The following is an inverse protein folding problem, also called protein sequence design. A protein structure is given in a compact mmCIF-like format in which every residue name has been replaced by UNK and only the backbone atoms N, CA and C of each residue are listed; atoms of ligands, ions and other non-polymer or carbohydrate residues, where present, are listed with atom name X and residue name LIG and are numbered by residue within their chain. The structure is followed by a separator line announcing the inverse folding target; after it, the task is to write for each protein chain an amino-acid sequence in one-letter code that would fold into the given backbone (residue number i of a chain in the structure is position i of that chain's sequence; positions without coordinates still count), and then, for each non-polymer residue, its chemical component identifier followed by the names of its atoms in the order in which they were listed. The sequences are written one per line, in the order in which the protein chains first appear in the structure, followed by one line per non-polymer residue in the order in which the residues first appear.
data_IF_274828250006
#
_entry.id   IF_274828250006
#
_cell.length_a   1.000
_cell.length_b   1.000
_cell.length_c   1.000
_cell.angle_alpha   90.00
_cell.angle_beta   90.00
_cell.angle_gamma   90.00
#
_symmetry.space_group_name_H-M   'P 1'
#
loop_
_entity.id
_entity.type
_entity.pdbx_description
1 polymer ?
#
# COMPACT_ATOMS: atom_id res chain seq x y z
N UNK A 1 -19.47 -2.27 -17.53
CA UNK A 1 -19.55 -1.35 -18.79
C UNK A 1 -18.08 -1.90 -19.09
N UNK A 2 -17.35 -1.92 -19.91
CA UNK A 2 -16.22 -2.02 -20.76
C UNK A 2 -15.73 -0.41 -20.59
N UNK A 3 -14.77 -0.06 -20.31
CA UNK A 3 -14.12 1.00 -20.48
C UNK A 3 -13.06 0.45 -21.11
N UNK A 4 -12.93 1.61 -22.45
CA UNK A 4 -11.96 1.67 -23.39
C UNK A 4 -10.41 2.71 -22.72
N UNK A 5 -9.79 2.32 -22.56
CA UNK A 5 -8.66 2.79 -22.67
C UNK A 5 -7.53 2.65 -23.58
N UNK A 6 -7.85 3.86 -24.14
CA UNK A 6 -6.40 4.33 -25.53
C UNK A 6 -5.14 4.66 -25.15
N UNK A 7 -4.42 4.09 -24.75
CA UNK A 7 -2.71 4.54 -24.85
C UNK A 7 -2.07 5.34 -25.98
N UNK A 8 -1.83 6.33 -26.13
CA UNK A 8 -1.06 7.18 -26.51
C UNK A 8 0.67 6.75 -26.87
N UNK A 9 1.23 6.17 -27.12
CA UNK A 9 2.87 5.77 -26.93
C UNK A 9 3.50 7.24 -27.72
N UNK A 10 4.40 7.46 -26.87
CA UNK A 10 5.27 8.36 -27.76
C UNK A 10 6.03 7.84 -28.83
N UNK A 11 5.77 7.09 -30.02
CA UNK A 11 6.25 7.05 -31.45
C UNK A 11 4.40 7.07 -32.09
N UNK A 12 3.61 7.39 -31.47
CA UNK A 12 2.25 8.33 -31.69
C UNK A 12 1.50 6.60 -32.02
N UNK A 13 1.94 5.57 -31.86
CA UNK A 13 1.35 4.17 -31.72
C UNK A 13 0.04 4.30 -30.74
N UNK A 14 -0.54 3.81 -31.03
CA UNK A 14 -1.89 3.62 -29.55
C UNK A 14 -2.16 2.17 -29.68
N UNK A 15 -2.44 1.67 -28.01
CA UNK A 15 -2.92 0.23 -28.26
C UNK A 15 -4.20 0.53 -26.81
N UNK A 16 -5.14 -0.47 -26.81
CA UNK A 16 -6.72 0.02 -26.29
C UNK A 16 -6.12 -1.16 -25.27
N UNK A 17 -6.71 -0.92 -23.92
CA UNK A 17 -6.59 -1.81 -22.87
C UNK A 17 -8.27 -1.37 -22.56
N UNK A 18 -8.47 -2.57 -22.48
CA UNK A 18 -10.29 -3.30 -22.35
C UNK A 18 -9.90 -3.57 -20.71
N UNK A 19 -10.38 -2.37 -20.23
CA UNK A 19 -10.75 -2.68 -18.57
C UNK A 19 -11.72 -3.26 -17.83
N UNK A 20 -12.02 -4.95 -17.92
CA UNK A 20 -12.99 -5.52 -17.70
C UNK A 20 -13.12 -4.95 -16.10
N UNK A 21 -13.69 -4.22 -15.58
CA UNK A 21 -14.11 -3.67 -14.47
C UNK A 21 -14.88 -4.74 -13.39
N UNK A 22 -15.97 -5.05 -14.22
CA UNK A 22 -17.29 -5.79 -13.66
C UNK A 22 -17.50 -6.79 -12.73
N UNK A 23 -15.96 -7.54 -12.54
CA UNK A 23 -15.61 -8.44 -12.14
C UNK A 23 -15.10 -8.42 -10.94
N UNK A 24 -14.05 -7.71 -10.67
CA UNK A 24 -13.16 -6.72 -9.53
C UNK A 24 -13.97 -6.11 -8.21
N UNK A 25 -15.03 -5.15 -8.92
CA UNK A 25 -15.46 -4.08 -7.66
C UNK A 25 -16.66 -4.82 -6.60
N UNK A 26 -17.03 -5.58 -7.06
CA UNK A 26 -18.17 -6.58 -5.64
C UNK A 26 -17.17 -7.31 -4.99
N UNK A 27 -15.95 -7.75 -4.85
CA UNK A 27 -14.98 -8.29 -4.17
C UNK A 27 -14.56 -6.71 -2.91
N UNK A 28 -15.06 -6.03 -3.22
CA UNK A 28 -14.48 -4.66 -2.20
C UNK A 28 -15.61 -4.04 -1.67
N UNK A 29 -15.65 -4.01 -0.43
CA UNK A 29 -17.00 -2.99 -0.02
C UNK A 29 -16.58 -2.17 1.01
N UNK A 30 -17.00 -1.15 1.22
CA UNK A 30 -16.80 -0.24 2.27
C UNK A 30 -16.95 -0.78 3.69
N UNK A 31 -17.65 -1.89 3.74
CA UNK A 31 -18.01 -2.34 5.16
C UNK A 31 -16.77 -3.44 5.25
N UNK A 32 -16.30 -4.47 4.40
CA UNK A 32 -15.20 -4.95 4.29
C UNK A 32 -14.14 -4.05 5.29
N UNK A 33 -13.87 -2.68 4.32
CA UNK A 33 -13.20 -1.91 4.83
C UNK A 33 -13.16 -1.22 6.04
N UNK A 34 -13.86 -1.97 6.67
CA UNK A 34 -14.18 -0.69 7.79
C UNK A 34 -14.24 -2.02 9.14
N UNK A 35 -14.77 -2.96 9.23
CA UNK A 35 -14.61 -3.97 10.16
C UNK A 35 -12.82 -3.97 9.89
N UNK A 36 -12.30 -4.18 8.76
CA UNK A 36 -10.81 -4.70 9.25
C UNK A 36 -10.11 -3.38 9.74
N UNK A 37 -10.52 -2.19 10.00
CA UNK A 37 -10.44 -1.00 10.37
C UNK A 37 -10.12 -1.01 11.59
N UNK A 38 -11.61 -1.29 12.40
CA UNK A 38 -11.78 -1.71 13.69
C UNK A 38 -11.49 -2.71 14.28
N UNK A 39 -11.35 -3.74 13.56
CA UNK A 39 -10.12 -4.90 13.90
C UNK A 39 -8.49 -4.66 14.59
N UNK A 40 -8.13 -3.69 13.16
CA UNK A 40 -6.92 -3.61 14.00
C UNK A 40 -6.80 -2.43 14.22
N UNK A 41 -7.22 -1.50 14.61
CA UNK A 41 -7.07 -0.42 15.37
C UNK A 41 -8.05 -0.34 17.02
N UNK A 42 -8.53 -1.45 17.07
CA UNK A 42 -9.69 -1.31 18.16
C UNK A 42 -8.83 -1.83 19.38
N UNK A 43 -8.80 -0.79 20.98
CA UNK A 43 -7.93 -1.58 21.80
C UNK A 43 -9.19 -2.66 22.52
N UNK A 44 -8.56 -4.11 22.39
CA UNK A 44 -9.85 -4.71 23.59
C UNK A 44 -8.86 -5.65 24.13
N UNK A 45 -9.52 -5.90 25.73
CA UNK A 45 -8.98 -7.52 26.11
C UNK A 45 -9.34 -8.70 25.74
N UNK A 46 -9.90 -8.83 25.03
CA UNK A 46 -10.00 -10.08 23.79
C UNK A 46 -9.82 -10.43 22.51
N UNK A 47 -8.45 -11.03 22.54
CA UNK A 47 -7.76 -10.97 21.05
C UNK A 47 -9.04 -11.97 20.27
N UNK A 48 -10.07 -11.78 20.36
CA UNK A 48 -11.02 -12.75 19.77
C UNK A 48 -11.83 -11.48 18.89
N UNK A 49 -11.90 -10.33 19.49
CA UNK A 49 -12.89 -9.56 19.52
C UNK A 49 -12.11 -8.22 18.62
N UNK A 50 -10.90 -8.01 18.61
CA UNK A 50 -10.02 -7.38 18.10
C UNK A 50 -8.64 -7.93 18.14
N UNK A 51 -7.63 -7.27 17.09
CA UNK A 51 -5.97 -7.99 16.95
C UNK A 51 -5.20 -7.61 17.97
N UNK A 52 -5.56 -6.36 18.70
CA UNK A 52 -4.62 -5.95 19.74
C UNK A 52 -3.37 -5.51 18.91
N UNK A 53 -3.46 -4.61 17.90
CA UNK A 53 -2.38 -4.66 16.88
C UNK A 53 -1.98 -2.94 17.38
N UNK A 54 -2.37 -2.22 18.31
CA UNK A 54 -2.36 -0.84 18.37
C UNK A 54 -0.61 -0.86 19.03
N UNK A 55 -0.30 0.87 18.74
CA UNK A 55 1.24 0.44 19.24
C UNK A 55 2.23 -0.37 18.14
N UNK A 56 1.70 -0.45 17.02
CA UNK A 56 2.72 -0.92 15.77
C UNK A 56 4.21 -0.04 15.70
N UNK A 57 4.70 -0.13 16.70
CA UNK A 57 5.77 0.72 16.49
C UNK A 57 7.38 -0.03 17.15
N UNK A 58 8.03 0.55 15.64
CA UNK A 58 9.29 -0.67 15.85
C UNK A 58 10.08 -0.83 17.17
N UNK A 59 9.50 0.54 18.33
CA UNK A 59 10.74 0.34 19.60
C UNK A 59 9.73 0.35 20.52
N UNK A 60 8.25 -0.74 20.18
CA UNK A 60 7.34 -1.55 21.20
C UNK A 60 7.72 -2.44 21.59
N UNK A 61 7.61 -2.54 23.25
CA UNK A 61 8.22 -3.93 23.56
C UNK A 61 7.92 -5.01 23.92
N UNK A 62 5.34 -4.73 23.77
CA UNK A 62 4.87 -5.48 23.56
C UNK A 62 4.98 -6.59 22.01
N UNK A 63 5.59 -6.71 21.34
CA UNK A 63 6.04 -7.49 19.80
C UNK A 63 4.63 -7.27 19.35
N UNK A 64 3.36 -6.11 19.13
CA UNK A 64 2.40 -5.63 17.97
C UNK A 64 2.93 -5.45 16.83
N UNK A 65 4.29 -5.53 16.61
CA UNK A 65 4.56 -5.46 14.96
C UNK A 65 4.50 -6.45 14.73
N UNK A 66 5.26 -7.41 15.11
CA UNK A 66 5.65 -8.79 15.07
C UNK A 66 4.24 -9.60 14.29
N UNK A 67 3.55 -8.94 15.43
CA UNK A 67 2.68 -10.17 15.88
C UNK A 67 1.30 -9.80 14.43
N UNK A 68 1.00 -8.14 14.45
CA UNK A 68 0.77 -7.43 12.82
C UNK A 68 1.67 -7.82 11.50
N UNK A 69 2.80 -7.95 11.30
CA UNK A 69 3.11 -8.69 10.01
C UNK A 69 3.14 -10.01 9.94
N UNK A 70 3.28 -10.82 11.03
CA UNK A 70 2.08 -12.53 10.82
C UNK A 70 1.06 -12.10 10.61
N UNK A 71 0.08 -11.39 11.11
CA UNK A 71 -1.05 -11.22 10.67
C UNK A 71 -1.37 -10.92 9.09
N UNK A 72 -1.02 -10.26 8.57
CA UNK A 72 -0.71 -9.58 7.38
C UNK A 72 -0.60 -11.06 6.75
N UNK A 73 0.61 -11.30 7.07
CA UNK A 73 1.11 -12.39 6.38
C UNK A 73 0.29 -13.26 5.74
N UNK A 74 -0.27 -13.90 6.78
CA UNK A 74 -1.33 -14.84 6.79
C UNK A 74 -2.18 -14.49 5.99
N UNK A 75 -2.83 -13.22 5.72
CA UNK A 75 -4.26 -12.84 5.49
C UNK A 75 -3.72 -13.03 3.31
N UNK A 76 -2.21 -12.36 3.40
CA UNK A 76 -1.49 -12.88 1.83
C UNK A 76 -1.62 -14.25 1.57
N UNK A 77 -1.62 -14.78 2.52
CA UNK A 77 -0.89 -16.67 2.12
C UNK A 77 -2.11 -17.04 2.18
N UNK A 78 -3.59 -16.90 2.66
CA UNK A 78 -4.76 -17.10 2.63
C UNK A 78 -5.53 -16.64 1.66
N UNK A 79 -4.91 -15.86 0.74
CA UNK A 79 -5.13 -15.21 -0.73
C UNK A 79 -4.45 -16.29 -1.76
N UNK A 80 -3.28 -17.27 -1.52
CA UNK A 80 -2.57 -17.90 -2.35
C UNK A 80 -1.71 -17.10 -2.75
N UNK A 81 -1.04 -15.62 -2.42
CA UNK A 81 0.25 -15.20 -2.38
C UNK A 81 1.63 -15.51 -1.86
N UNK A 82 2.53 -16.02 -2.46
CA UNK A 82 3.95 -16.12 -1.96
C UNK A 82 4.70 -15.16 -1.54
N UNK A 83 4.39 -15.36 0.13
CA UNK A 83 5.20 -14.44 1.16
C UNK A 83 6.25 -14.76 1.52
N UNK A 84 6.75 -13.23 2.25
CA UNK A 84 7.77 -13.35 2.86
C UNK A 84 7.67 -12.11 4.05
N UNK A 85 8.48 -12.20 5.39
CA UNK A 85 8.67 -11.21 6.12
C UNK A 85 10.09 -11.12 5.92
N UNK A 86 10.51 -10.06 5.22
CA UNK A 86 11.74 -9.62 5.37
C UNK A 86 11.91 -8.60 6.40
N UNK A 87 13.00 -9.13 6.80
CA UNK A 87 13.86 -8.92 8.37
C UNK A 87 14.69 -7.69 8.38
N UNK A 88 14.98 -6.61 8.23
CA UNK A 88 15.48 -5.65 8.31
C UNK A 88 16.36 -5.30 9.69
N UNK A 89 17.81 -5.53 9.54
CA UNK A 89 18.99 -5.17 10.38
C UNK A 89 18.79 -3.67 10.13
N UNK A 90 18.85 -2.54 11.12
CA UNK A 90 19.18 -1.08 10.83
C UNK A 90 20.40 -1.28 10.74
N UNK A 91 21.17 -0.80 9.63
CA UNK A 91 22.61 -0.07 9.54
C UNK A 91 23.37 0.37 10.42
N UNK A 92 23.71 -0.18 11.22
CA UNK A 92 24.60 1.00 12.06
C UNK A 92 24.11 0.62 13.55
N UNK A 93 23.11 -0.22 13.85
CA UNK A 93 23.05 0.02 15.42
C UNK A 93 22.46 -1.49 16.12
N UNK A 94 23.11 -2.51 16.31
CA UNK A 94 22.47 -3.48 15.93
C UNK A 94 21.76 -3.84 17.84
N UNK A 95 21.49 -2.75 18.48
CA UNK A 95 20.75 -2.53 19.42
C UNK A 95 19.43 -2.03 19.11
N UNK A 96 19.42 -1.31 18.08
CA UNK A 96 17.41 -1.40 17.41
C UNK A 96 16.58 -2.84 17.14
N UNK A 97 15.86 -3.19 17.08
CA UNK A 97 14.56 -3.54 16.70
C UNK A 97 14.93 -3.74 15.22
N UNK A 98 14.60 -4.69 14.59
CA UNK A 98 14.62 -5.30 13.38
C UNK A 98 12.71 -4.63 12.63
N UNK A 99 13.18 -3.86 11.36
CA UNK A 99 12.07 -3.94 10.63
C UNK A 99 11.37 -5.05 9.62
N UNK A 100 10.30 -5.15 9.91
CA UNK A 100 9.58 -5.70 9.56
C UNK A 100 8.23 -5.71 8.33
N UNK A 101 8.95 -6.03 7.03
CA UNK A 101 8.15 -5.61 5.80
C UNK A 101 8.16 -7.00 5.75
N UNK A 102 6.74 -7.03 5.07
CA UNK A 102 5.14 -8.00 4.92
C UNK A 102 5.00 -8.14 2.87
N UNK A 103 6.12 -9.01 2.07
CA UNK A 103 6.30 -8.84 1.01
C UNK A 103 5.37 -9.80 0.19
N UNK A 104 4.44 -9.38 -0.46
CA UNK A 104 3.41 -10.73 -0.69
C UNK A 104 3.62 -10.97 -2.51
N UNK A 105 4.06 -11.85 -3.29
CA UNK A 105 4.35 -11.86 -4.88
C UNK A 105 3.04 -12.82 -5.57
N UNK A 106 3.36 -11.97 -6.71
CA UNK A 106 2.26 -13.15 -7.39
C UNK A 106 3.57 -12.60 -8.85
N UNK A 107 3.21 -13.79 -9.75
CA UNK A 107 4.03 -13.77 -10.85
C UNK A 107 3.29 -13.62 -12.07
N UNK A 108 3.96 -12.93 -12.86
CA UNK A 108 3.46 -12.27 -13.89
C UNK A 108 3.59 -13.23 -15.24
N UNK A 109 3.50 -12.93 -16.45
CA UNK A 109 2.84 -13.66 -17.63
C UNK A 109 4.28 -13.47 -18.20
N UNK A 110 5.42 -12.37 -17.79
CA UNK A 110 6.63 -11.82 -18.11
C UNK A 110 7.49 -11.79 -17.12
N UNK A 111 8.89 -12.63 -16.64
CA UNK A 111 9.81 -12.30 -16.06
C UNK A 111 10.19 -11.09 -16.29
N UNK A 112 10.91 -10.28 -17.50
CA UNK A 112 11.58 -8.78 -17.28
C UNK A 112 11.42 -7.84 -16.77
N UNK A 113 10.26 -7.63 -16.00
CA UNK A 113 9.70 -6.65 -15.47
C UNK A 113 9.28 -6.73 -14.16
N UNK A 114 8.97 -6.00 -13.16
CA UNK A 114 8.18 -5.19 -12.16
C UNK A 114 7.36 -4.41 -11.70
N UNK A 115 5.99 -4.68 -10.90
CA UNK A 115 5.40 -3.84 -10.56
C UNK A 115 5.09 -3.99 -9.34
N UNK A 116 4.60 -2.63 -8.23
CA UNK A 116 4.10 -2.80 -7.21
C UNK A 116 3.51 -1.82 -6.84
N UNK A 117 2.45 -2.43 -5.78
CA UNK A 117 2.03 -1.65 -4.60
C UNK A 117 2.62 -1.83 -3.22
N UNK A 118 2.48 -0.26 -2.37
CA UNK A 118 2.86 -0.59 -0.99
C UNK A 118 1.81 0.04 -0.41
N UNK A 119 2.34 0.17 1.29
CA UNK A 119 1.53 1.20 2.19
C UNK A 119 2.25 0.36 3.52
N UNK A 120 2.76 1.39 4.37
CA UNK A 120 3.49 1.27 5.37
C UNK A 120 2.23 0.94 6.64
N UNK A 121 2.63 0.15 7.71
CA UNK A 121 1.85 -0.43 8.54
C UNK A 121 2.16 -0.44 10.02
N UNK A 122 3.29 -0.11 10.26
CA UNK A 122 3.75 1.00 11.96
C UNK A 122 3.06 2.07 11.82
N UNK A 123 3.36 2.51 12.62
CA UNK A 123 2.78 3.92 13.19
C UNK A 123 3.90 4.40 14.04
N UNK A 124 3.49 5.96 13.92
CA UNK A 124 4.82 6.70 14.63
C UNK A 124 4.54 6.07 15.87
N UNK A 125 6.16 6.25 16.52
CA UNK A 125 6.59 6.08 17.99
C UNK A 125 5.37 7.63 19.05
N UNK A 126 5.12 7.13 20.04
CA UNK A 126 4.27 7.81 20.80
C UNK A 126 5.22 8.62 21.29
N UNK A 127 5.20 9.84 20.23
CA UNK A 127 5.71 11.20 20.55
C UNK A 127 4.84 12.34 21.16
N UNK A 128 4.09 11.72 21.88
CA UNK A 128 3.07 12.38 22.71
C UNK A 128 4.47 12.74 23.71
N UNK A 129 3.56 13.53 25.18
CA UNK A 129 4.12 13.33 26.44
C UNK A 129 4.52 12.14 26.65
N UNK A 130 5.56 11.30 27.94
CA UNK A 130 5.60 10.44 28.51
C UNK A 130 3.82 10.14 29.15
N UNK A 131 3.22 9.14 28.52
CA UNK A 131 1.75 9.52 29.24
C UNK A 131 1.50 7.60 29.16
N UNK A 132 2.01 7.03 28.22
CA UNK A 132 1.09 5.77 27.85
C UNK A 132 -0.04 5.43 27.65
N UNK A 133 -0.55 6.45 26.28
CA UNK A 133 -1.80 6.72 25.42
C UNK A 133 -1.39 5.36 24.22
N UNK A 134 -2.01 4.76 24.48
CA UNK A 134 -2.83 3.79 22.83
C UNK A 134 -2.48 4.58 21.55
N UNK A 135 -1.56 3.68 20.88
CA UNK A 135 -1.66 4.63 19.41
C UNK A 135 -2.51 3.95 18.50
N UNK A 136 -3.31 4.27 17.86
CA UNK A 136 -4.10 3.06 16.70
C UNK A 136 -3.30 3.30 15.66
N UNK A 137 -3.27 4.16 15.42
CA UNK A 137 -2.43 4.45 13.57
C UNK A 137 -4.21 4.32 12.71
N UNK A 138 -4.92 4.75 12.81
CA UNK A 138 -5.87 4.40 12.09
C UNK A 138 -6.02 5.15 10.79
N UNK A 139 -5.47 6.30 10.86
CA UNK A 139 -5.61 7.41 9.14
C UNK A 139 -4.23 7.26 8.48
N UNK A 140 -3.01 7.07 9.75
CA UNK A 140 -1.92 7.01 9.34
C UNK A 140 -0.89 5.78 10.27
N UNK A 141 -1.20 4.43 9.34
CA UNK A 141 -1.44 4.27 8.30
C UNK A 141 -2.20 3.45 8.09
N UNK A 142 -3.09 2.63 9.05
CA UNK A 142 -3.70 1.39 8.73
C UNK A 142 -4.93 1.85 7.95
N UNK A 143 -5.28 2.69 7.49
CA UNK A 143 -6.25 3.30 6.05
C UNK A 143 -5.68 2.60 4.76
N UNK A 144 -4.29 2.97 4.64
CA UNK A 144 -3.46 2.24 3.39
C UNK A 144 -3.16 0.82 3.81
N UNK A 145 -2.60 0.06 4.75
CA UNK A 145 -2.80 -1.09 4.87
C UNK A 145 -4.26 -1.83 4.57
N UNK A 146 -4.86 -1.61 5.48
CA UNK A 146 -6.15 -2.56 5.10
C UNK A 146 -7.13 -2.13 3.24
N UNK A 147 -6.53 -1.04 2.88
CA UNK A 147 -6.36 -1.03 1.46
C UNK A 147 -6.14 -1.91 0.86
N UNK A 148 -4.54 -2.16 1.06
CA UNK A 148 -3.69 -3.32 0.70
C UNK A 148 -3.99 -4.51 0.84
N UNK A 149 -4.97 -4.78 1.83
CA UNK A 149 -5.30 -6.32 2.04
C UNK A 149 -6.84 -6.30 1.11
N UNK A 150 -7.20 -5.16 0.53
CA UNK A 150 -8.78 -5.28 -0.05
C UNK A 150 -7.94 -5.90 -1.82
N UNK A 151 -7.17 -4.69 -1.86
CA UNK A 151 -6.64 -4.55 -3.09
C UNK A 151 -6.14 -6.16 -3.87
N UNK A 152 -5.42 -6.66 -2.85
CA UNK A 152 -4.84 -7.99 -2.86
C UNK A 152 -6.00 -9.04 -2.79
N UNK A 153 -7.54 -8.75 -1.86
CA UNK A 153 -8.20 -9.66 -2.28
C UNK A 153 -8.91 -9.57 -3.84
N UNK A 154 -9.18 -8.36 -4.08
CA UNK A 154 -9.79 -8.14 -5.53
C UNK A 154 -8.59 -8.26 -6.72
N UNK A 155 -7.48 -8.67 -6.68
CA UNK A 155 -6.44 -8.69 -7.33
C UNK A 155 -6.40 -10.43 -7.76
N UNK A 156 -6.25 -11.10 -6.25
CA UNK A 156 -6.03 -12.78 -6.74
C UNK A 156 -6.14 -13.34 -8.17
N UNK A 157 -7.42 -13.22 -8.87
CA UNK A 157 -7.71 -13.78 -10.10
C UNK A 157 -7.51 -13.19 -11.58
N UNK A 158 -6.75 -11.93 -11.12
CA UNK A 158 -5.87 -10.99 -12.24
C UNK A 158 -4.89 -11.68 -12.71
N UNK A 159 -4.29 -11.71 -14.16
CA UNK A 159 -3.54 -12.42 -14.65
C UNK A 159 -2.45 -10.75 -15.11
N UNK A 160 -1.27 -10.67 -14.23
CA UNK A 160 -0.26 -9.70 -14.82
C UNK A 160 0.40 -9.99 -15.85
N UNK A 161 0.93 -8.69 -16.53
CA UNK A 161 2.34 -8.82 -17.47
C UNK A 161 3.20 -9.17 -16.58
N UNK A 162 3.57 -8.17 -15.72
CA UNK A 162 4.78 -8.88 -14.57
C UNK A 162 4.51 -8.91 -13.31
N UNK A 163 5.73 -9.19 -13.04
CA UNK A 163 5.58 -9.77 -11.48
C UNK A 163 4.88 -8.95 -10.61
N UNK A 164 4.38 -9.13 -9.85
CA UNK A 164 3.54 -8.12 -9.19
C UNK A 164 3.77 -8.26 -7.71
N UNK A 165 4.41 -7.34 -6.85
CA UNK A 165 4.11 -7.28 -5.44
C UNK A 165 3.33 -6.26 -4.63
N UNK A 166 2.92 -6.83 -3.35
CA UNK A 166 2.67 -6.18 -2.89
C UNK A 166 2.95 -5.92 -1.32
N UNK A 167 3.57 -5.00 -1.25
CA UNK A 167 4.21 -4.76 0.19
C UNK A 167 3.35 -3.85 1.34
N UNK A 168 3.68 -4.30 2.82
CA UNK A 168 3.79 -3.30 4.03
C UNK A 168 4.84 -3.34 4.62
N UNK A 169 4.87 -1.95 4.60
CA UNK A 169 6.24 -1.82 5.25
C UNK A 169 6.73 -1.18 6.33
N UNK A 170 7.57 -1.58 7.36
CA UNK A 170 8.08 -1.44 8.61
C UNK A 170 8.62 -0.41 8.76
N UNK A 171 8.62 0.74 9.63
CA UNK A 171 9.86 1.85 9.74
C UNK A 171 9.76 2.77 8.82
N UNK A 172 8.88 2.80 8.49
CA UNK A 172 8.54 4.01 7.32
C UNK A 172 8.69 5.64 8.54
N UNK A 173 7.84 5.51 9.64
CA UNK A 173 8.29 6.57 10.60
C UNK A 173 9.13 6.56 11.05
N UNK A 174 10.25 5.86 11.23
CA UNK A 174 11.56 6.24 11.15
C UNK A 174 12.58 6.65 10.07
N UNK A 175 11.81 7.04 9.12
CA UNK A 175 12.67 7.47 7.67
C UNK A 175 12.65 6.70 6.87
N UNK A 176 11.87 5.59 6.06
CA UNK A 176 11.41 4.76 5.34
C UNK A 176 12.40 3.33 5.20
N UNK A 177 12.94 3.37 6.29
CA UNK A 177 13.59 2.58 6.67
C UNK A 177 13.59 0.62 5.84
N UNK A 178 12.10 0.22 6.19
CA UNK A 178 12.27 -0.91 5.44
C UNK A 178 11.48 -0.85 3.69
N UNK A 179 11.29 0.43 3.41
CA UNK A 179 11.27 0.21 2.12
C UNK A 179 12.43 0.68 1.28
N UNK A 180 13.51 1.33 1.90
CA UNK A 180 14.59 1.73 1.50
C UNK A 180 15.80 0.01 1.41
N UNK A 181 15.51 -0.70 2.51
CA UNK A 181 15.89 -2.24 3.08
C UNK A 181 15.36 -2.41 0.99
N UNK A 182 14.26 -3.27 1.19
CA UNK A 182 13.73 -3.51 -0.07
C UNK A 182 14.07 -3.02 -1.12
N UNK A 183 14.39 -1.94 -1.60
CA UNK A 183 14.40 -1.43 -2.75
C UNK A 183 16.19 -1.46 -3.26
N UNK A 184 16.61 -1.23 -1.93
CA UNK A 184 18.21 -0.91 -2.26
C UNK A 184 19.60 -2.48 -1.91
N UNK A 185 18.67 -3.43 -1.09
CA UNK A 185 19.38 -4.58 -0.86
C UNK A 185 19.13 -5.90 -1.99
N UNK A 186 20.54 -6.40 -1.74
CA UNK A 186 20.41 -7.71 -2.98
C UNK A 186 20.09 -8.81 -2.05
N UNK A 187 18.94 -9.17 -1.85
CA UNK A 187 18.23 -10.62 -1.26
C UNK A 187 16.93 -11.00 -2.03
N UNK A 188 16.69 -11.99 -1.80
CA UNK A 188 15.81 -12.95 -2.65
C UNK A 188 14.11 -12.74 -2.96
N UNK A 189 13.99 -11.65 -1.78
CA UNK A 189 12.66 -10.95 -1.43
C UNK A 189 12.47 -9.54 -1.55
N UNK A 190 14.01 -8.88 -2.20
CA UNK A 190 13.94 -7.18 -2.35
C UNK A 190 13.28 -7.47 -3.51
N UNK A 191 13.78 -6.09 -4.24
CA UNK A 191 13.42 -5.98 -5.56
C UNK A 191 14.10 -6.42 -6.43
N UNK A 192 14.61 -7.21 -7.69
CA UNK A 192 14.95 -7.42 -8.39
C UNK A 192 15.67 -6.31 -9.29
N UNK A 193 16.83 -6.07 -8.79
CA UNK A 193 17.68 -4.71 -9.40
C UNK A 193 17.67 -5.53 -11.60
N UNK A 194 17.55 -6.31 -11.39
CA UNK A 194 17.79 -7.27 -12.80
C UNK A 194 16.45 -7.10 -14.10
N UNK A 195 15.62 -6.72 -12.94
CA UNK A 195 14.30 -6.19 -14.26
C UNK A 195 14.10 -4.82 -13.69
N UNK A 196 12.77 -4.78 -14.97
CA UNK A 196 12.22 -3.53 -15.22
C UNK A 196 11.30 -3.07 -14.03
N UNK A 197 11.54 -2.16 -13.53
CA UNK A 197 10.28 -1.54 -12.55
C UNK A 197 10.02 -0.73 -13.25
N UNK A 198 8.61 -1.10 -13.54
CA UNK A 198 7.18 -0.36 -14.44
C UNK A 198 6.62 0.81 -13.61
N UNK A 199 6.37 0.52 -12.62
CA UNK A 199 5.20 1.51 -12.08
C UNK A 199 5.70 0.90 -10.42
N UNK A 200 5.34 1.77 -9.20
CA UNK A 200 5.14 1.27 -7.90
C UNK A 200 4.32 2.75 -7.22
N UNK A 201 2.47 1.92 -6.78
CA UNK A 201 1.61 3.01 -6.06
C UNK A 201 1.94 2.73 -4.49
N UNK A 202 2.00 3.90 -3.81
CA UNK A 202 2.31 3.74 -2.34
C UNK A 202 1.28 4.66 -1.70
N UNK A 203 0.22 3.69 -1.08
CA UNK A 203 -0.75 4.52 0.02
C UNK A 203 -0.98 4.59 1.06
N UNK A 204 -0.90 5.85 1.20
CA UNK A 204 -0.95 6.72 2.43
C UNK A 204 -2.02 7.27 2.63
N UNK A 205 -2.46 7.49 3.94
CA UNK A 205 -3.17 8.30 4.75
C UNK A 205 -4.72 8.03 4.01
N UNK A 206 -5.24 7.21 3.64
CA UNK A 206 -6.02 7.13 2.45
C UNK A 206 -7.59 7.01 3.44
N UNK A 207 -8.77 7.20 2.80
CA UNK A 207 -10.10 7.30 3.10
C UNK A 207 -10.65 7.91 4.18
N UNK A 208 -10.13 9.15 3.97
CA UNK A 208 -9.79 10.21 4.91
C UNK A 208 -9.84 11.74 4.01
N UNK A 209 -10.66 13.26 3.99
CA UNK A 209 -10.84 13.89 3.70
C UNK A 209 -9.86 15.08 4.11
N UNK A 210 -8.92 15.84 4.06
CA UNK A 210 -8.08 16.17 5.16
C UNK A 210 -7.96 17.84 4.13
N UNK A 211 -8.41 19.05 5.15
CA UNK A 211 -9.04 19.00 6.36
C UNK A 211 -10.43 18.39 5.88
N UNK A 212 -11.39 18.20 6.64
CA UNK A 212 -12.41 16.88 6.33
C UNK A 212 -13.35 17.71 5.45
N UNK A 213 -13.87 18.64 5.79
CA UNK A 213 -14.53 19.56 4.35
C UNK A 213 -13.21 21.01 4.13
N UNK A 214 -13.59 21.13 2.69
CA UNK A 214 -13.57 22.20 2.15
C UNK A 214 -14.11 23.47 3.07
N UNK A 215 -13.66 25.19 3.20
CA UNK A 215 -14.80 25.55 3.66
C UNK A 215 -15.96 25.90 3.36
N UNK A 216 -16.04 25.84 1.94
CA UNK A 216 -17.35 25.65 1.23
C UNK A 216 -18.37 24.08 1.51
N UNK A 217 -17.94 23.71 2.63
CA UNK A 217 -18.88 22.56 2.65
C UNK A 217 -18.67 21.21 1.46
N UNK A 218 -17.55 21.62 1.04
CA UNK A 218 -17.20 20.29 -0.18
C UNK A 218 -16.17 19.24 0.47
N UNK A 219 -16.05 17.91 -0.15
CA UNK A 219 -14.91 17.31 0.56
C UNK A 219 -13.84 17.66 -0.16
N UNK A 220 -12.85 17.49 -0.16
CA UNK A 220 -11.18 17.48 -0.47
C UNK A 220 -11.18 16.50 -1.78
N UNK A 221 -10.54 16.52 -2.99
CA UNK A 221 -10.18 16.06 -3.76
C UNK A 221 -9.44 14.37 -2.99
N UNK A 222 -9.46 13.27 -3.88
CA UNK A 222 -8.21 12.43 -3.75
C UNK A 222 -6.87 13.33 -4.19
N UNK A 223 -5.49 13.06 -3.54
CA UNK A 223 -4.22 13.72 -4.06
C UNK A 223 -3.55 12.47 -4.45
N UNK A 224 -3.42 12.65 -5.60
CA UNK A 224 -2.10 11.58 -6.15
C UNK A 224 -0.83 12.40 -6.46
N UNK A 225 0.05 12.32 -5.90
CA UNK A 225 1.31 13.10 -6.31
C UNK A 225 2.66 11.81 -7.05
N UNK A 226 2.93 12.35 -7.99
CA UNK A 226 3.84 12.15 -8.66
C UNK A 226 5.19 12.91 -7.94
N UNK A 227 6.37 11.69 -7.94
CA UNK A 227 7.36 12.18 -7.12
C UNK A 227 8.28 13.67 -7.69
N UNK A 228 9.26 13.73 -6.81
CA UNK A 228 9.87 15.21 -6.99
C UNK A 228 10.36 15.21 -8.52
N UNK A 229 10.52 14.56 -9.27
CA UNK A 229 11.39 14.43 -10.57
C UNK A 229 10.31 14.52 -11.60
N UNK A 230 9.38 14.98 -11.52
CA UNK A 230 8.11 15.05 -12.73
C UNK A 230 8.68 15.70 -14.00
N UNK A 231 9.64 14.93 -14.28
CA UNK A 231 10.35 14.89 -15.97
C UNK A 231 8.85 14.36 -16.89
N UNK A 232 8.70 15.53 -17.77
CA UNK A 232 7.45 15.09 -18.57
C UNK A 232 7.38 14.05 -19.10
N UNK A 233 8.38 13.45 -19.71
CA UNK A 233 8.74 11.87 -20.02
C UNK A 233 9.04 10.63 -18.85
N UNK A 234 8.26 10.65 -17.76
CA UNK A 234 8.31 10.08 -17.30
C UNK A 234 7.30 8.92 -16.88
N UNK A 235 7.21 7.86 -16.60
CA UNK A 235 6.12 6.79 -16.20
C UNK A 235 5.59 7.25 -15.33
N UNK A 236 5.61 8.29 -14.66
CA UNK A 236 5.18 8.52 -13.32
C UNK A 236 3.72 9.68 -13.75
N UNK A 237 4.02 10.69 -15.19
CA UNK A 237 3.19 10.86 -15.65
C UNK A 237 2.08 10.52 -16.37
N UNK A 238 2.86 9.28 -16.93
CA UNK A 238 1.89 8.42 -17.78
C UNK A 238 0.62 8.07 -16.80
N UNK A 239 0.92 6.93 -15.33
CA UNK A 239 0.65 6.60 -14.92
C UNK A 239 -0.40 7.69 -13.81
N UNK A 240 -0.38 9.10 -13.66
CA UNK A 240 -0.98 9.45 -12.61
C UNK A 240 -2.44 10.09 -14.04
N UNK A 241 -1.73 10.15 -15.13
CA UNK A 241 -2.51 10.41 -16.35
C UNK A 241 -3.68 9.54 -16.12
N UNK A 242 -3.16 8.43 -16.22
CA UNK A 242 -4.42 7.00 -16.02
C UNK A 242 -5.41 7.12 -14.77
N UNK A 243 -4.14 7.24 -13.60
CA UNK A 243 -5.65 7.41 -12.55
C UNK A 243 -6.15 8.45 -12.64
N UNK A 244 -6.36 9.44 -12.90
CA UNK A 244 -7.08 10.72 -13.32
C UNK A 244 -8.29 10.23 -14.09
N UNK A 245 -7.97 9.95 -15.48
CA UNK A 245 -8.75 9.52 -15.93
C UNK A 245 -9.74 7.97 -15.10
N UNK A 246 -9.16 7.48 -14.83
CA UNK A 246 -10.14 6.45 -14.25
C UNK A 246 -10.82 7.17 -13.12
N UNK A 247 -10.74 7.92 -12.66
CA UNK A 247 -11.14 8.85 -11.43
C UNK A 247 -12.36 9.77 -11.42
N UNK A 248 -12.22 10.29 -12.92
CA UNK A 248 -13.31 11.01 -14.10
C UNK A 248 -14.06 10.47 -14.49
N UNK A 249 -13.48 9.07 -14.94
CA UNK A 249 -14.14 8.90 -16.17
C UNK A 249 -15.02 7.38 -15.59
N UNK A 250 -14.57 6.70 -14.36
CA UNK A 250 -14.97 5.21 -13.80
C UNK A 250 -15.54 5.70 -12.77
N UNK A 251 -15.00 6.30 -11.94
CA UNK A 251 -15.26 6.54 -10.39
C UNK A 251 -16.21 8.04 -10.44
N UNK A 252 -16.45 8.72 -11.48
CA UNK A 252 -16.87 9.75 -11.25
C UNK A 252 -16.51 10.68 -10.21
N UNK A 253 -15.27 10.80 -9.60
CA UNK A 253 -14.55 11.09 -8.24
C UNK A 253 -13.79 12.05 -8.83
N UNK A 254 -13.41 13.43 -8.46
CA UNK A 254 -12.48 14.35 -8.42
C UNK A 254 -11.27 13.85 -7.87
N UNK A 255 -10.09 13.82 -8.75
CA UNK A 255 -8.89 13.94 -8.19
C UNK A 255 -8.31 14.95 -8.95
N UNK A 256 -7.26 15.63 -7.85
CA UNK A 256 -6.17 16.35 -8.33
C UNK A 256 -5.17 15.57 -8.22
N UNK A 257 -3.87 15.65 -9.06
CA UNK A 257 -2.63 15.59 -9.69
C UNK A 257 -1.61 17.23 -9.42
N UNK A 258 -0.54 16.57 -8.20
CA UNK A 258 -0.15 17.61 -7.67
C UNK A 258 1.31 17.34 -7.66
#
# INVERSE_FOLDING_TARGET
TDANLTLIHPDGSSSNIILEIEEAIPIVNGEDWYQKMDFITSVCSDSTQCGGYVNRWMGTPNLALERAASFFQGHFEGLGYETNILRVIDHGNPTQPESLNVIAWKQGRSSECVQGMGSHFDIAPPGGPPGGGTYEGAYDNTAGTVSMMLFAKAMVDLEFECDTFLALWSSEEEGLRGSNAFANNDCDYCLPHDKELRFYINMDMMGVSWPALKPSGEPYPYHAWSGPDSDPDTQDVELTTILEEVHRDILKAPMNLT
#
